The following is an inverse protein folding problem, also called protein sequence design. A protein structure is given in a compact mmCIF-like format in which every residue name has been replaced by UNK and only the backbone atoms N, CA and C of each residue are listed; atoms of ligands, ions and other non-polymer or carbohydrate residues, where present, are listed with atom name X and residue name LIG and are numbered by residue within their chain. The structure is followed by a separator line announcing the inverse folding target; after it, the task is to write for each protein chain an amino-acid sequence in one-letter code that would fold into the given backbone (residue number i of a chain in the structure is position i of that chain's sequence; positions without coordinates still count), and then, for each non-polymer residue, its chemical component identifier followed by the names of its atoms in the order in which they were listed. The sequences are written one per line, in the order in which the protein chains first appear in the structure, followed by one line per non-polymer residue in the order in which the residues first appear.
data_IF_753224498443
#
_entry.id   IF_753224498443
#
_cell.length_a   1.000
_cell.length_b   1.000
_cell.length_c   1.000
_cell.angle_alpha   90.00
_cell.angle_beta   90.00
_cell.angle_gamma   90.00
#
_symmetry.space_group_name_H-M   'P 1'
#
loop_
_entity.id
_entity.type
_entity.pdbx_description
1 polymer ?
#
# COMPACT_ATOMS: atom_id res chain seq x y z
N UNK A 1 -2.98 13.33 -7.26
CA UNK A 1 -3.31 12.11 -5.78
C UNK A 1 -4.45 11.54 -6.86
N UNK A 2 -3.89 10.28 -6.53
CA UNK A 2 -4.37 8.76 -7.28
C UNK A 2 -4.92 8.15 -6.75
N UNK A 3 -6.29 7.55 -6.50
CA UNK A 3 -6.64 6.64 -5.66
C UNK A 3 -7.22 5.07 -6.34
N UNK A 4 -6.90 4.20 -5.66
CA UNK A 4 -7.10 2.68 -5.34
C UNK A 4 -8.37 2.50 -4.46
N UNK A 5 -9.24 1.95 -5.24
CA UNK A 5 -10.57 1.59 -4.09
C UNK A 5 -10.48 0.13 -4.79
N UNK A 6 -10.35 -1.05 -3.89
CA UNK A 6 -10.28 -2.45 -3.56
C UNK A 6 -11.75 -2.75 -3.28
N UNK A 7 -12.19 -4.19 -4.02
CA UNK A 7 -13.33 -4.46 -3.45
C UNK A 7 -14.26 -4.86 -2.20
N UNK A 8 -12.71 -5.32 -0.98
CA UNK A 8 -13.10 -4.88 -0.04
C UNK A 8 -13.44 -3.69 0.59
N UNK A 9 -13.78 -2.60 -0.17
CA UNK A 9 -13.89 -1.56 0.31
C UNK A 9 -12.67 -0.29 0.87
N UNK A 10 -11.68 -1.50 0.80
CA UNK A 10 -10.13 -0.57 1.74
C UNK A 10 -9.65 0.40 0.24
N UNK A 11 -9.04 2.21 0.37
CA UNK A 11 -9.04 2.69 0.11
C UNK A 11 -7.13 2.99 -0.04
N UNK A 12 -6.60 3.31 -0.84
CA UNK A 12 -5.23 3.75 -0.91
C UNK A 12 -5.25 4.57 -1.65
N UNK A 13 -4.63 5.79 -1.02
CA UNK A 13 -4.52 7.03 -1.68
C UNK A 13 -2.86 7.24 -1.51
N UNK A 14 -2.60 8.17 -2.71
CA UNK A 14 -1.28 8.10 -3.06
C UNK A 14 -1.26 10.29 -3.64
N UNK A 15 -0.48 10.26 -2.85
CA UNK A 15 0.17 11.85 -3.16
C UNK A 15 1.26 11.98 -3.54
N UNK A 16 1.43 12.44 -5.21
CA UNK A 16 2.15 12.59 -5.96
C UNK A 16 2.15 13.75 -6.94
N UNK A 17 3.20 14.06 -7.56
CA UNK A 17 3.82 15.38 -8.49
C UNK A 17 2.34 15.26 -9.87
N UNK A 18 2.31 16.10 -10.01
CA UNK A 18 0.99 16.19 -11.35
C UNK A 18 1.83 15.06 -12.50
N UNK A 19 3.12 14.95 -12.47
CA UNK A 19 4.15 14.60 -13.82
C UNK A 19 4.29 13.03 -13.71
N UNK A 20 3.81 12.54 -12.46
CA UNK A 20 3.96 11.21 -11.75
C UNK A 20 3.35 10.11 -12.78
N UNK A 21 3.40 9.86 -13.65
CA UNK A 21 2.89 8.77 -14.61
C UNK A 21 2.92 7.22 -14.03
N UNK A 22 3.62 6.94 -12.65
CA UNK A 22 3.90 5.34 -12.17
C UNK A 22 2.41 5.44 -11.51
N UNK A 23 1.87 5.97 -10.86
CA UNK A 23 0.87 6.33 -9.25
C UNK A 23 0.12 4.95 -9.38
N UNK A 24 -0.65 4.81 -10.56
CA UNK A 24 -1.33 3.65 -10.31
C UNK A 24 -0.89 2.30 -10.60
N UNK A 25 0.79 2.24 -11.05
CA UNK A 25 1.57 0.98 -10.79
C UNK A 25 1.73 0.46 -9.51
N UNK A 26 2.16 1.69 -8.72
CA UNK A 26 2.40 1.70 -7.15
C UNK A 26 1.76 1.46 -6.22
N UNK A 27 -0.02 2.00 -6.36
CA UNK A 27 -0.80 1.87 -6.01
C UNK A 27 -1.03 0.08 -6.01
N UNK A 28 -1.31 -0.34 -7.44
CA UNK A 28 -1.55 -1.61 -7.39
C UNK A 28 -0.10 -2.78 -6.75
N UNK A 29 0.81 -2.08 -6.38
CA UNK A 29 2.03 -2.98 -5.52
C UNK A 29 1.66 -2.77 -3.86
N UNK A 30 1.56 -1.70 -3.93
CA UNK A 30 1.18 -1.60 -2.68
C UNK A 30 -0.16 -2.56 -2.03
N UNK A 31 -1.05 -2.62 -3.20
CA UNK A 31 -2.35 -3.59 -2.40
C UNK A 31 -1.90 -4.73 -2.59
N UNK A 32 -0.85 -4.92 -3.23
CA UNK A 32 -0.51 -6.72 -3.65
C UNK A 32 0.70 -7.22 -1.71
N UNK A 33 1.58 -5.83 -1.67
CA UNK A 33 2.22 -6.05 -0.28
C UNK A 33 1.05 -5.91 0.96
N UNK A 34 0.02 -5.19 0.86
CA UNK A 34 -0.68 -5.11 1.82
C UNK A 34 -1.85 -6.82 1.84
N UNK A 35 -2.22 -6.83 1.17
CA UNK A 35 -2.98 -8.44 0.75
C UNK A 35 -1.79 -9.40 1.47
N UNK A 36 -0.67 -9.35 1.28
CA UNK A 36 0.54 -10.32 1.40
C UNK A 36 0.76 -9.99 2.99
N UNK A 37 0.95 -8.85 3.67
CA UNK A 37 1.64 -8.62 5.07
C UNK A 37 0.53 -8.33 6.06
N UNK A 38 -1.12 -8.12 5.67
CA UNK A 38 -2.01 -7.37 6.42
C UNK A 38 -3.25 -8.86 6.27
N UNK A 39 -3.76 -9.18 5.25
CA UNK A 39 -4.85 -10.00 5.21
C UNK A 39 -4.26 -11.37 5.32
N UNK A 40 -3.27 -11.83 5.14
CA UNK A 40 -2.63 -13.10 5.57
C UNK A 40 -2.59 -12.91 6.99
N UNK A 41 -2.30 -12.38 7.69
CA UNK A 41 -1.95 -12.35 9.00
C UNK A 41 -3.02 -12.50 9.92
N UNK A 42 -2.90 -14.05 10.25
CA UNK A 42 -4.17 -14.54 11.54
C UNK A 42 -4.41 -13.71 12.74
N UNK A 43 -2.96 -12.89 13.42
CA UNK A 43 -3.50 -11.59 14.65
C UNK A 43 -4.06 -10.59 14.14
N UNK A 44 -4.06 -10.47 12.49
CA UNK A 44 -4.60 -8.94 12.43
C UNK A 44 -6.42 -8.78 12.51
N UNK A 45 -6.51 -8.10 13.19
CA UNK A 45 -8.35 -7.48 13.33
C UNK A 45 -8.62 -6.70 12.30
N UNK A 46 -9.43 -7.09 11.18
CA UNK A 46 -10.19 -5.44 10.50
C UNK A 46 -10.16 -4.36 11.71
N UNK A 47 -10.05 -3.08 11.22
CA UNK A 47 -10.59 -2.14 11.75
C UNK A 47 -8.81 -1.69 12.89
N UNK A 48 -8.06 -2.37 12.74
CA UNK A 48 -6.87 -2.26 13.21
C UNK A 48 -5.74 -1.47 12.80
N UNK A 49 -4.65 -0.66 13.31
CA UNK A 49 -3.99 0.14 12.25
C UNK A 49 -3.12 -1.08 12.13
N UNK A 50 -2.14 -0.94 10.69
CA UNK A 50 -1.34 -2.03 10.63
C UNK A 50 0.01 -1.38 10.79
N UNK A 51 0.39 -2.78 11.86
CA UNK A 51 1.14 -2.67 12.84
C UNK A 51 2.47 -4.51 12.25
N UNK A 52 2.71 -4.06 11.25
CA UNK A 52 3.66 -4.90 10.67
C UNK A 52 5.00 -4.31 9.66
N UNK A 53 6.17 -4.84 11.00
CA UNK A 53 7.33 -4.18 9.97
C UNK A 53 7.82 -4.58 8.91
N UNK A 54 7.18 -5.89 8.27
CA UNK A 54 7.50 -6.67 6.82
C UNK A 54 6.79 -5.48 5.70
N UNK A 55 5.45 -5.18 6.20
CA UNK A 55 4.62 -4.28 5.78
C UNK A 55 5.39 -2.83 5.33
N UNK A 56 5.62 -2.41 6.48
CA UNK A 56 6.54 -1.25 6.58
C UNK A 56 7.80 -0.94 5.50
N UNK A 57 8.45 -1.90 5.74
CA UNK A 57 9.74 -2.19 5.12
C UNK A 57 10.02 -2.22 3.62
N UNK A 58 8.75 -3.06 3.13
CA UNK A 58 8.52 -3.44 2.12
C UNK A 58 7.95 -2.16 1.15
N UNK A 59 7.36 -1.19 1.88
CA UNK A 59 6.95 0.08 1.61
C UNK A 59 7.93 0.99 0.93
N UNK A 60 8.94 1.07 2.25
CA UNK A 60 9.49 1.88 2.26
C UNK A 60 10.64 1.87 1.19
N UNK A 61 10.97 0.11 1.07
CA UNK A 61 11.58 -0.74 -0.19
C UNK A 61 10.76 0.01 -1.38
N UNK A 62 10.03 0.05 -1.82
CA UNK A 62 9.10 0.36 -3.05
C UNK A 62 8.93 1.80 -3.36
N UNK A 63 8.78 2.74 -1.96
CA UNK A 63 8.66 4.44 -2.47
C UNK A 63 10.27 5.01 -2.79
N UNK A 64 11.04 4.31 -1.65
CA UNK A 64 12.35 5.18 -1.13
C UNK A 64 13.23 4.81 -2.29
N UNK A 65 13.33 4.07 -3.26
CA UNK A 65 13.87 4.07 -4.16
C UNK A 65 14.12 5.68 -5.44
N UNK A 66 13.72 6.52 -4.15
CA UNK A 66 14.49 7.48 -4.49
C UNK A 66 14.99 8.33 -3.60
N UNK A 67 16.20 8.02 -4.33
CA UNK A 67 17.73 8.80 -3.97
C UNK A 67 18.83 8.26 -4.73
#
# INVERSE_FOLDING_TARGET
MTILLTATATKFVLLTSLSETTADAVLQKVYEIYSDAVMKNPFHTPEMPIRSEGFDTRITALIGNGS
#
